data_IF_798190208869
#
_entry.id   IF_798190208869
#
_cell.length_a   1.000
_cell.length_b   1.000
_cell.length_c   1.000
_cell.angle_alpha   90.00
_cell.angle_beta   90.00
_cell.angle_gamma   90.00
#
_symmetry.space_group_name_H-M   'P 1'
#
loop_
_entity.id
_entity.type
_entity.pdbx_description
1 polymer ?
#
# COMPACT_ATOMS: atom_id res chain seq x y z
N UNK A 1 1.42 -15.26 16.80
CA UNK A 1 2.71 -14.11 16.27
C UNK A 1 2.25 -13.12 14.99
N UNK A 2 2.78 -11.89 15.24
CA UNK A 2 2.77 -11.09 14.58
C UNK A 2 3.56 -10.72 13.79
N UNK A 3 3.76 -11.13 12.19
CA UNK A 3 4.67 -10.57 11.25
C UNK A 3 4.88 -8.79 10.89
N UNK A 4 6.02 -8.88 10.85
CA UNK A 4 6.43 -7.19 10.37
C UNK A 4 6.77 -7.13 9.05
N UNK A 5 6.21 -6.19 8.45
CA UNK A 5 6.95 -5.38 7.19
C UNK A 5 7.73 -4.49 7.39
N UNK A 6 8.08 -3.96 6.41
CA UNK A 6 8.62 -2.79 6.14
C UNK A 6 8.03 -1.65 5.07
N UNK A 7 7.86 -0.56 5.50
CA UNK A 7 7.48 0.60 4.66
C UNK A 7 8.35 1.23 3.49
N UNK A 8 7.60 0.87 2.53
CA UNK A 8 8.80 0.86 1.41
C UNK A 8 8.91 2.35 1.08
N UNK A 9 8.08 3.78 1.78
CA UNK A 9 8.03 4.96 1.61
C UNK A 9 9.06 5.26 2.93
N UNK A 10 8.55 4.96 3.96
CA UNK A 10 9.45 5.72 5.15
C UNK A 10 10.47 4.26 5.86
N UNK A 11 10.77 3.43 5.53
CA UNK A 11 11.92 2.11 5.69
C UNK A 11 11.27 2.26 7.18
N UNK A 12 10.27 2.28 8.06
CA UNK A 12 10.21 1.99 9.28
C UNK A 12 9.29 0.78 9.15
N UNK A 13 9.45 -0.53 10.03
CA UNK A 13 8.42 -1.68 9.85
C UNK A 13 7.49 -0.80 10.59
N UNK A 14 5.96 -2.43 10.56
CA UNK A 14 4.93 -1.66 11.07
C UNK A 14 4.15 -3.18 10.91
N UNK A 15 3.45 -3.29 11.49
CA UNK A 15 2.56 -5.11 11.61
C UNK A 15 2.04 -5.57 10.31
N UNK A 16 2.01 -6.44 10.03
CA UNK A 16 1.46 -7.09 8.49
C UNK A 16 0.13 -6.77 8.77
N UNK A 17 -0.72 -7.04 9.28
CA UNK A 17 -2.10 -6.86 9.45
C UNK A 17 -2.58 -5.15 9.50
N UNK A 18 -1.58 -4.42 9.30
CA UNK A 18 -1.95 -3.06 9.17
C UNK A 18 -1.44 -2.38 8.13
N UNK A 19 -0.51 -3.41 7.65
CA UNK A 19 0.23 -2.88 6.16
C UNK A 19 -0.55 -2.96 4.86
N UNK A 20 -0.31 -1.94 3.93
CA UNK A 20 -1.16 -1.64 2.85
C UNK A 20 -0.34 -2.62 1.95
N UNK A 21 -1.01 -2.90 0.86
CA UNK A 21 -0.25 -3.80 -0.06
C UNK A 21 0.03 -3.32 -1.53
N UNK A 22 0.92 -2.93 -1.82
CA UNK A 22 1.27 -2.08 -3.02
C UNK A 22 1.53 -3.47 -4.02
N UNK A 23 1.11 -4.36 -4.91
CA UNK A 23 1.45 -4.69 -6.45
C UNK A 23 2.44 -3.64 -7.45
N UNK A 24 3.47 -4.10 -7.80
CA UNK A 24 4.30 -3.42 -9.15
C UNK A 24 4.13 -4.17 -9.95
N UNK A 25 3.85 -4.41 -11.32
CA UNK A 25 4.27 -4.63 -12.32
C UNK A 25 4.96 -3.85 -13.14
N UNK A 26 5.90 -4.34 -14.27
CA UNK A 26 6.35 -3.63 -15.09
C UNK A 26 5.30 -2.86 -16.15
N UNK A 27 4.07 -4.34 -16.98
CA UNK A 27 3.24 -3.08 -17.52
C UNK A 27 2.46 -4.42 -17.52
N UNK A 28 1.61 -4.70 -18.49
CA UNK A 28 0.28 -5.10 -18.57
C UNK A 28 0.56 -6.81 -18.94
N UNK A 29 1.83 -7.06 -19.61
CA UNK A 29 1.51 -8.27 -20.45
C UNK A 29 2.72 -8.86 -19.15
N UNK A 30 3.22 -7.86 -18.48
CA UNK A 30 4.43 -8.62 -17.62
C UNK A 30 3.82 -10.14 -16.50
N UNK A 31 4.37 -10.96 -16.62
CA UNK A 31 3.63 -12.07 -16.03
C UNK A 31 4.44 -11.84 -14.75
N UNK A 32 5.90 -10.87 -13.84
CA UNK A 32 6.32 -10.48 -13.21
C UNK A 32 5.60 -9.45 -12.48
N UNK A 33 4.86 -9.52 -11.03
CA UNK A 33 4.58 -9.14 -9.89
C UNK A 33 5.57 -9.15 -9.19
N UNK A 34 5.40 -7.78 -8.13
CA UNK A 34 6.16 -7.77 -6.46
C UNK A 34 5.30 -7.43 -5.47
N UNK A 35 5.30 -7.74 -4.46
CA UNK A 35 4.50 -6.70 -3.29
C UNK A 35 5.31 -5.96 -2.31
N UNK A 36 5.09 -5.22 -2.64
CA UNK A 36 5.62 -4.10 -1.25
C UNK A 36 4.71 -3.80 -0.29
N UNK A 37 5.41 -3.62 1.06
CA UNK A 37 4.55 -2.68 1.86
C UNK A 37 4.20 -1.56 2.18
N UNK A 38 3.73 -0.93 2.88
CA UNK A 38 3.77 0.71 3.42
C UNK A 38 2.32 1.10 4.28
N UNK A 39 2.64 2.19 4.62
CA UNK A 39 1.49 2.40 5.27
C UNK A 39 0.34 2.84 4.86
N UNK A 40 -1.01 2.97 4.79
CA UNK A 40 -1.85 3.39 3.78
C UNK A 40 -1.26 5.15 4.40
N UNK A 41 -0.97 5.81 4.48
CA UNK A 41 -1.27 7.14 5.07
C UNK A 41 -0.57 7.83 3.93
N UNK A 42 1.09 7.39 4.24
CA UNK A 42 2.51 7.18 2.65
C UNK A 42 1.48 7.20 1.76
N UNK A 43 0.78 5.56 1.93
CA UNK A 43 0.36 5.66 -0.17
C UNK A 43 -0.26 6.67 -0.31
N UNK A 44 -0.88 7.43 0.11
CA UNK A 44 -1.94 8.26 0.02
C UNK A 44 -1.08 9.39 -0.23
N UNK A 45 -0.77 10.10 0.44
CA UNK A 45 0.15 11.07 0.61
C UNK A 45 0.82 11.14 -0.86
N UNK A 46 1.52 10.10 -1.10
CA UNK A 46 2.03 9.80 -3.20
C UNK A 46 1.34 9.80 -3.85
N UNK A 47 -0.17 9.61 -3.80
CA UNK A 47 -1.07 9.77 -5.55
C UNK A 47 -1.45 10.19 -5.40
N UNK A 48 -1.85 10.80 -6.90
CA UNK A 48 -2.27 12.13 -6.92
C UNK A 48 -3.79 11.86 -6.62
N UNK A 49 -4.51 13.19 -6.05
CA UNK A 49 -5.77 13.29 -6.09
C UNK A 49 -6.58 12.33 -6.96
N UNK A 50 -6.35 12.87 -8.13
CA UNK A 50 -7.56 12.72 -9.36
C UNK A 50 -7.38 11.36 -9.33
N UNK A 51 -6.67 10.07 -8.97
CA UNK A 51 -6.64 8.98 -8.85
C UNK A 51 -7.61 8.44 -8.21
N UNK A 52 -8.92 7.54 -8.93
CA UNK A 52 -10.12 7.59 -8.33
C UNK A 52 -9.60 6.08 -7.00
N UNK A 53 -9.92 5.79 -5.93
CA UNK A 53 -9.59 4.97 -5.07
C UNK A 53 -11.08 4.59 -4.80
N UNK A 54 -11.09 3.22 -4.82
CA UNK A 54 -12.22 2.29 -4.64
C UNK A 54 -12.61 2.74 -3.24
N UNK A 55 -13.83 3.19 -2.61
CA UNK A 55 -14.35 3.59 -1.18
C UNK A 55 -13.77 2.41 -0.27
N UNK A 56 -13.94 1.46 -0.37
CA UNK A 56 -13.68 0.34 0.24
C UNK A 56 -12.65 0.16 1.13
N UNK A 57 -11.56 0.61 -0.13
CA UNK A 57 -10.50 0.40 0.42
C UNK A 57 -9.61 1.31 1.48
N UNK A 58 -10.02 2.72 0.91
CA UNK A 58 -9.61 3.48 2.13
C UNK A 58 -10.85 4.00 2.91
N UNK A 59 -12.12 3.55 3.04
CA UNK A 59 -13.21 3.91 4.06
C UNK A 59 -13.07 3.84 5.67
N UNK A 60 -12.06 4.03 5.98
CA UNK A 60 -12.21 3.83 7.58
C UNK A 60 -12.38 4.77 8.22
N UNK A 61 -12.64 5.35 8.65
CA UNK A 61 -12.35 6.86 9.19
C UNK A 61 -12.69 7.11 9.54
N UNK A 62 -12.69 7.26 9.30
CA UNK A 62 -12.64 7.74 9.80
C UNK A 62 -13.35 8.70 10.04
N UNK A 63 -13.48 8.62 9.81
CA UNK A 63 -14.28 9.22 10.04
C UNK A 63 -13.62 9.59 10.79
#
# INVERSE_FOLDING_TARGET
MSDKVICCFCGKTLPLEEATILTIQPNIKSGEKQNLFCHKNHLMERLIKSIPLHPDLFDDDDK
#
